data_IF_328519525722
#
_entry.id   IF_328519525722
#
_cell.length_a   1.000
_cell.length_b   1.000
_cell.length_c   1.000
_cell.angle_alpha   90.00
_cell.angle_beta   90.00
_cell.angle_gamma   90.00
#
_symmetry.space_group_name_H-M   'P 1'
#
loop_
_entity.id
_entity.type
_entity.pdbx_description
1 polymer ?
#
# COMPACT_ATOMS: atom_id res chain seq x y z
N UNK A 1 -38.22 -72.71 5.40
CA UNK A 1 -38.27 -71.25 5.52
C UNK A 1 -37.06 -70.72 6.42
N UNK A 2 -36.10 -70.55 5.34
CA UNK A 2 -34.68 -69.86 5.45
C UNK A 2 -33.93 -68.70 4.90
N UNK A 3 -34.04 -68.48 3.21
CA UNK A 3 -33.53 -68.46 2.35
C UNK A 3 -34.01 -67.08 1.46
N UNK A 4 -34.89 -66.36 2.63
CA UNK A 4 -35.58 -65.25 1.82
C UNK A 4 -35.10 -63.83 2.17
N UNK A 5 -34.13 -63.92 3.19
CA UNK A 5 -33.92 -62.56 3.90
C UNK A 5 -32.33 -62.08 3.48
N UNK A 6 -31.40 -62.62 3.06
CA UNK A 6 -30.01 -62.69 2.64
C UNK A 6 -30.25 -62.08 1.64
N UNK A 7 -30.67 -62.42 0.28
CA UNK A 7 -30.82 -61.83 -0.81
C UNK A 7 -31.29 -60.28 -0.85
N UNK A 8 -32.15 -60.31 0.19
CA UNK A 8 -32.70 -58.48 0.56
C UNK A 8 -31.72 -57.90 1.52
N UNK A 9 -30.91 -58.32 2.25
CA UNK A 9 -29.72 -57.68 3.05
C UNK A 9 -28.95 -57.17 2.14
N UNK A 10 -28.13 -58.41 1.22
CA UNK A 10 -27.17 -57.89 0.23
C UNK A 10 -27.39 -56.99 -0.77
N UNK A 11 -29.04 -56.87 -1.22
CA UNK A 11 -29.00 -55.93 -2.54
C UNK A 11 -29.39 -54.47 -1.60
N UNK A 12 -29.81 -54.11 -0.75
CA UNK A 12 -29.91 -53.25 0.13
C UNK A 12 -28.58 -52.58 0.58
N UNK A 13 -27.42 -53.65 0.84
CA UNK A 13 -25.79 -52.65 1.13
C UNK A 13 -25.43 -53.13 -0.35
N UNK A 14 -25.46 -53.03 -1.18
CA UNK A 14 -25.34 -52.31 -2.68
C UNK A 14 -25.71 -51.24 -2.97
N UNK A 15 -26.98 -51.38 -2.57
CA UNK A 15 -27.62 -50.08 -2.83
C UNK A 15 -27.07 -49.04 -1.76
N UNK A 16 -27.06 -48.87 -1.05
CA UNK A 16 -26.58 -48.12 0.41
C UNK A 16 -25.16 -47.57 -0.33
N UNK A 17 -24.36 -48.49 -0.27
CA UNK A 17 -22.89 -48.39 -0.98
C UNK A 17 -22.74 -47.25 -1.89
N UNK A 18 -23.13 -47.93 -3.27
CA UNK A 18 -23.99 -47.64 -4.37
C UNK A 18 -24.13 -45.56 -4.18
N UNK A 19 -25.13 -45.53 -3.20
CA UNK A 19 -25.76 -44.56 -2.96
C UNK A 19 -25.09 -43.43 -2.46
N UNK A 20 -24.05 -44.04 -1.53
CA UNK A 20 -23.08 -42.97 -0.68
C UNK A 20 -21.45 -42.26 -1.45
N UNK A 21 -21.08 -43.99 -3.13
CA UNK A 21 -20.39 -43.79 -3.46
C UNK A 21 -20.78 -42.31 -4.59
N UNK A 22 -21.92 -42.44 -4.75
CA UNK A 22 -22.68 -41.82 -6.06
C UNK A 22 -22.74 -39.79 -5.17
N UNK A 23 -23.39 -40.08 -4.13
CA UNK A 23 -23.28 -38.76 -3.17
C UNK A 23 -21.90 -38.27 -2.95
N UNK A 24 -20.74 -39.12 -2.45
CA UNK A 24 -19.38 -38.85 -2.43
C UNK A 24 -18.65 -38.38 -3.83
N UNK A 25 -18.93 -38.70 -4.71
CA UNK A 25 -18.28 -38.20 -6.28
C UNK A 25 -19.33 -37.15 -6.83
N UNK A 26 -20.39 -36.91 -6.43
CA UNK A 26 -21.10 -35.42 -6.94
C UNK A 26 -20.48 -34.16 -5.32
N UNK A 27 -20.48 -34.53 -4.53
CA UNK A 27 -19.70 -33.97 -3.45
C UNK A 27 -18.36 -33.15 -3.84
N UNK A 28 -17.56 -34.36 -4.31
CA UNK A 28 -16.01 -34.04 -4.69
C UNK A 28 -15.95 -33.13 -6.16
N UNK A 29 -17.01 -33.48 -6.83
CA UNK A 29 -17.27 -32.58 -8.15
C UNK A 29 -17.59 -31.06 -8.01
N UNK A 30 -18.51 -30.93 -7.05
CA UNK A 30 -18.84 -29.85 -6.45
C UNK A 30 -18.59 -28.89 -5.73
N UNK A 31 -17.21 -29.61 -5.32
CA UNK A 31 -16.16 -28.75 -4.16
C UNK A 31 -15.33 -28.70 -5.54
N UNK A 32 -14.81 -28.93 -6.34
CA UNK A 32 -13.65 -29.14 -7.57
C UNK A 32 -14.41 -27.63 -8.63
N UNK A 33 -15.25 -28.12 -8.93
CA UNK A 33 -16.33 -26.67 -9.53
C UNK A 33 -16.02 -25.78 -8.73
N UNK A 34 -16.38 -25.56 -7.23
CA UNK A 34 -16.51 -24.33 -6.76
C UNK A 34 -14.84 -23.92 -6.69
N UNK A 35 -13.69 -24.30 -6.51
CA UNK A 35 -12.82 -24.23 -6.29
C UNK A 35 -12.41 -23.33 -7.48
N UNK A 36 -13.05 -24.24 -8.85
CA UNK A 36 -12.31 -23.57 -9.91
C UNK A 36 -13.16 -22.45 -10.34
N UNK A 37 -14.40 -22.09 -9.93
CA UNK A 37 -15.12 -20.72 -9.70
C UNK A 37 -14.37 -19.45 -8.81
N UNK A 38 -13.97 -20.14 -7.78
CA UNK A 38 -13.43 -19.35 -6.83
C UNK A 38 -11.89 -18.86 -8.13
N UNK A 39 -11.16 -19.40 -8.46
CA UNK A 39 -10.00 -19.28 -8.86
C UNK A 39 -10.43 -18.16 -10.37
N UNK A 40 -11.53 -18.27 -11.28
CA UNK A 40 -11.89 -17.64 -12.37
C UNK A 40 -12.02 -16.46 -12.07
N UNK A 41 -13.12 -16.52 -10.34
CA UNK A 41 -13.98 -15.06 -10.01
C UNK A 41 -12.24 -14.69 -9.53
N UNK A 42 -11.46 -15.10 -9.05
CA UNK A 42 -9.83 -14.36 -8.53
C UNK A 42 -9.47 -13.76 -9.94
N UNK A 43 -9.29 -14.25 -10.80
CA UNK A 43 -8.74 -14.33 -12.28
C UNK A 43 -9.67 -13.12 -13.12
N UNK A 44 -10.75 -12.69 -12.39
CA UNK A 44 -11.74 -11.55 -13.26
C UNK A 44 -11.32 -10.43 -12.26
N UNK A 45 -11.22 -10.96 -10.99
CA UNK A 45 -11.15 -9.56 -10.55
C UNK A 45 -9.75 -8.90 -10.34
N UNK A 46 -8.94 -9.37 -10.61
CA UNK A 46 -7.30 -9.58 -10.85
C UNK A 46 -7.34 -8.44 -12.15
N UNK A 47 -8.53 -8.88 -13.47
CA UNK A 47 -8.47 -8.44 -14.86
C UNK A 47 -8.98 -7.18 -14.15
N UNK A 48 -10.38 -6.67 -13.96
CA UNK A 48 -10.44 -5.61 -13.50
C UNK A 48 -10.15 -4.92 -12.53
N UNK A 49 -9.29 -5.03 -11.55
CA UNK A 49 -8.20 -4.58 -11.09
C UNK A 49 -7.20 -3.43 -11.84
N UNK A 50 -6.78 -4.56 -12.46
CA UNK A 50 -5.75 -3.94 -13.51
C UNK A 50 -6.15 -2.65 -14.30
N UNK A 51 -7.68 -3.41 -15.26
CA UNK A 51 -8.22 -2.07 -15.92
C UNK A 51 -8.34 -0.90 -14.76
N UNK A 52 -9.30 -0.87 -14.00
CA UNK A 52 -9.33 0.30 -13.10
C UNK A 52 -7.92 1.40 -12.36
N UNK A 53 -6.35 0.57 -12.31
CA UNK A 53 -5.52 0.97 -12.43
C UNK A 53 -5.21 1.53 -13.70
N UNK A 54 -5.38 0.73 -14.57
CA UNK A 54 -4.39 1.38 -15.92
C UNK A 54 -5.57 2.90 -16.30
N UNK A 55 -6.82 2.99 -15.88
CA UNK A 55 -7.65 4.26 -15.53
C UNK A 55 -7.18 5.28 -15.40
N UNK A 56 -6.86 4.96 -13.84
CA UNK A 56 -5.99 5.81 -12.49
C UNK A 56 -5.25 6.30 -13.52
N UNK A 57 -3.88 6.07 -13.64
CA UNK A 57 -2.96 6.29 -14.36
C UNK A 57 -3.13 7.09 -15.96
N UNK A 58 -3.98 7.12 -16.54
CA UNK A 58 -4.22 7.76 -17.54
C UNK A 58 -4.67 8.58 -17.87
N UNK A 59 -5.78 8.85 -16.10
CA UNK A 59 -6.27 9.86 -15.69
C UNK A 59 -5.31 10.74 -15.01
N UNK A 60 -4.29 10.34 -14.50
CA UNK A 60 -3.30 11.09 -13.82
C UNK A 60 -2.33 11.83 -15.10
N UNK A 61 -1.69 10.75 -16.09
CA UNK A 61 -0.63 11.04 -17.37
C UNK A 61 -1.64 12.29 -17.96
N UNK A 62 -2.92 11.81 -18.07
CA UNK A 62 -3.27 13.25 -19.42
C UNK A 62 -3.74 14.60 -17.84
N UNK A 63 -3.63 14.35 -16.68
CA UNK A 63 -3.54 15.53 -15.67
C UNK A 63 -2.30 16.56 -16.30
N UNK A 64 -1.03 15.72 -15.95
CA UNK A 64 -0.03 15.82 -15.73
C UNK A 64 0.66 16.43 -17.71
N UNK A 65 -0.08 15.76 -18.41
CA UNK A 65 0.24 16.51 -19.88
C UNK A 65 -1.00 17.75 -19.79
N UNK A 66 -1.64 18.20 -19.92
CA UNK A 66 -2.47 19.17 -19.82
C UNK A 66 -1.89 20.01 -19.11
N UNK A 67 -1.34 20.24 -17.25
CA UNK A 67 -0.44 21.14 -17.10
C UNK A 67 0.45 21.19 -17.92
N UNK A 68 1.93 20.56 -18.12
CA UNK A 68 2.56 20.89 -19.30
C UNK A 68 2.23 22.07 -20.50
N UNK A 69 0.98 21.63 -21.09
CA UNK A 69 0.66 22.23 -22.17
C UNK A 69 0.50 23.38 -21.65
N UNK A 70 -0.24 23.50 -20.59
CA UNK A 70 -0.96 24.90 -19.84
C UNK A 70 0.71 25.86 -18.89
N UNK A 71 1.83 25.16 -18.55
CA UNK A 71 3.09 26.01 -18.45
C UNK A 71 3.60 26.41 -19.70
N UNK A 72 3.48 25.58 -21.08
CA UNK A 72 4.35 25.53 -22.31
C UNK A 72 3.42 27.30 -22.93
N UNK A 73 2.11 26.97 -22.53
CA UNK A 73 1.62 27.81 -23.30
C UNK A 73 1.43 29.47 -22.28
N UNK A 74 1.84 29.60 -21.15
CA UNK A 74 2.64 30.31 -19.92
C UNK A 74 3.65 30.95 -20.61
N UNK A 75 4.72 30.25 -20.86
CA UNK A 75 5.71 30.41 -21.43
C UNK A 75 5.74 31.33 -22.33
N UNK A 76 4.73 30.54 -23.45
CA UNK A 76 5.05 31.44 -25.22
C UNK A 76 3.99 33.01 -25.24
N UNK A 77 3.35 33.09 -23.72
CA UNK A 77 2.69 34.17 -24.19
C UNK A 77 4.66 35.53 -23.81
N UNK A 78 5.23 35.21 -23.37
CA UNK A 78 6.45 36.41 -23.23
C UNK A 78 7.60 35.97 -24.49
N UNK A 79 7.52 35.54 -25.48
CA UNK A 79 8.24 35.10 -26.99
C UNK A 79 7.30 34.86 -27.63
N UNK A 80 6.88 35.98 -28.71
CA UNK A 80 6.14 35.54 -30.03
C UNK A 80 6.87 34.43 -31.16
N UNK A 81 8.37 34.53 -30.86
CA UNK A 81 8.84 34.21 -32.47
C UNK A 81 9.15 32.62 -32.02
N UNK A 82 8.80 31.90 -31.11
CA UNK A 82 8.25 29.95 -30.97
C UNK A 82 7.48 29.49 -31.43
N UNK A 83 6.33 30.25 -31.41
CA UNK A 83 4.90 30.22 -32.21
C UNK A 83 5.04 29.53 -33.36
N UNK A 84 5.76 29.79 -34.18
CA UNK A 84 5.89 29.58 -35.60
C UNK A 84 6.31 28.20 -35.92
N UNK A 85 7.05 27.68 -35.20
CA UNK A 85 7.45 26.49 -35.27
C UNK A 85 6.83 24.79 -35.00
N UNK A 86 5.48 25.30 -34.08
CA UNK A 86 4.35 24.14 -33.97
C UNK A 86 3.43 24.04 -35.32
N UNK A 87 3.23 22.71 -35.67
CA UNK A 87 2.17 23.04 -36.90
C UNK A 87 0.53 23.93 -36.38
N UNK A 88 0.32 24.02 -37.36
CA UNK A 88 -1.07 24.74 -36.96
C UNK A 88 -2.50 23.63 -36.50
N UNK A 89 -1.69 22.53 -36.50
CA UNK A 89 -3.04 21.23 -35.88
C UNK A 89 -2.81 22.02 -34.29
N UNK A 90 -1.19 21.79 -33.78
CA UNK A 90 -0.71 21.86 -32.28
C UNK A 90 -1.01 23.41 -31.88
N UNK A 91 -1.51 23.96 -32.52
CA UNK A 91 -1.36 25.58 -32.45
C UNK A 91 -3.36 25.55 -32.05
N UNK A 92 -3.80 25.05 -33.11
CA UNK A 92 -5.25 24.88 -32.65
C UNK A 92 -6.05 23.99 -31.34
N UNK A 93 -5.25 23.00 -31.47
CA UNK A 93 -5.26 22.66 -29.93
C UNK A 93 -4.95 22.99 -28.75
N UNK A 94 -4.01 23.81 -28.72
CA UNK A 94 -3.77 24.14 -27.74
C UNK A 94 -4.21 25.50 -27.56
N UNK A 95 -4.75 25.91 -28.71
CA UNK A 95 -5.80 27.58 -28.46
C UNK A 95 -6.91 27.11 -27.68
N UNK A 96 -7.80 25.69 -28.19
CA UNK A 96 -8.77 24.92 -27.69
C UNK A 96 -8.56 24.68 -25.78
N UNK A 97 -7.58 24.22 -25.67
CA UNK A 97 -7.47 23.65 -24.85
C UNK A 97 -7.47 24.93 -23.82
N UNK A 98 -6.78 26.08 -23.92
CA UNK A 98 -6.14 27.23 -23.56
C UNK A 98 -7.57 27.75 -23.19
N UNK A 99 -8.93 28.23 -24.36
CA UNK A 99 -9.87 29.37 -24.52
C UNK A 99 -11.11 28.45 -23.85
N UNK A 100 -10.96 27.50 -23.61
CA UNK A 100 -11.41 26.83 -22.60
C UNK A 100 -11.38 26.68 -20.91
N UNK A 101 -11.84 27.81 -20.47
CA UNK A 101 -11.60 27.62 -18.94
C UNK A 101 -11.80 26.40 -18.18
N UNK A 102 -11.01 25.16 -18.63
CA UNK A 102 -11.41 23.86 -18.07
C UNK A 102 -10.96 23.80 -16.69
N UNK A 103 -12.16 23.40 -15.67
CA UNK A 103 -12.24 23.36 -14.67
C UNK A 103 -10.78 22.93 -14.00
N UNK A 104 -10.35 23.64 -12.97
CA UNK A 104 -9.17 23.06 -12.10
C UNK A 104 -9.59 22.37 -11.39
N UNK A 105 -9.26 20.67 -12.04
CA UNK A 105 -8.94 19.55 -11.46
C UNK A 105 -8.24 19.46 -10.55
N UNK A 106 -8.90 18.81 -8.66
CA UNK A 106 -7.67 18.94 -7.61
C UNK A 106 -7.01 18.39 -8.14
N UNK A 107 -5.42 17.96 -7.80
CA UNK A 107 -4.13 17.48 -7.82
C UNK A 107 -3.50 17.32 -6.50
N UNK A 108 -2.62 16.37 -6.24
CA UNK A 108 -1.32 16.29 -5.30
C UNK A 108 -0.71 18.28 -5.21
N UNK A 109 -0.55 18.64 -6.41
CA UNK A 109 0.20 19.81 -6.34
C UNK A 109 -0.40 20.60 -5.43
N UNK A 110 -2.12 20.46 -5.37
CA UNK A 110 -3.01 21.58 -4.55
C UNK A 110 -2.42 21.88 -3.17
N UNK A 111 -2.04 20.33 -2.78
CA UNK A 111 -1.68 20.30 -0.94
C UNK A 111 -0.26 20.18 -0.81
N UNK A 112 0.78 19.96 -1.78
CA UNK A 112 1.99 20.11 -2.10
C UNK A 112 2.17 20.90 -3.10
N UNK A 113 2.47 22.52 -3.36
CA UNK A 113 2.32 23.55 -4.51
C UNK A 113 3.84 23.49 -4.96
N UNK A 114 5.44 23.02 -3.78
CA UNK A 114 6.65 23.29 -4.13
C UNK A 114 6.49 22.39 -5.30
N UNK A 115 6.16 21.27 -5.24
CA UNK A 115 6.64 19.81 -6.15
C UNK A 115 6.67 20.58 -7.38
N UNK A 116 5.89 21.44 -7.89
CA UNK A 116 5.95 22.24 -9.11
C UNK A 116 7.03 22.98 -9.34
N UNK A 117 7.83 23.15 -8.61
CA UNK A 117 9.39 24.14 -8.62
C UNK A 117 10.40 22.74 -9.19
N UNK A 118 9.97 21.88 -9.05
CA UNK A 118 10.87 20.56 -9.05
C UNK A 118 10.36 19.39 -9.85
N UNK A 119 10.56 19.24 -11.59
CA UNK A 119 10.20 17.49 -12.27
C UNK A 119 10.67 16.53 -11.02
N UNK A 120 11.57 16.59 -10.62
CA UNK A 120 11.88 15.38 -9.73
C UNK A 120 12.13 15.18 -8.84
N UNK A 121 10.53 15.69 -8.07
CA UNK A 121 10.11 16.17 -6.72
C UNK A 121 8.96 14.79 -6.21
N UNK A 122 8.89 13.99 -6.96
CA UNK A 122 8.08 12.82 -7.39
C UNK A 122 8.97 11.44 -7.60
N UNK A 123 10.43 11.78 -8.07
CA UNK A 123 10.96 10.27 -8.41
C UNK A 123 11.66 10.43 -7.23
N UNK A 124 12.27 9.01 -6.98
CA UNK A 124 13.19 8.67 -5.57
C UNK A 124 14.54 9.44 -6.39
N UNK A 125 15.40 10.22 -5.32
CA UNK A 125 16.81 10.86 -5.36
C UNK A 125 17.93 9.38 -5.56
N UNK A 126 17.39 8.52 -4.38
CA UNK A 126 18.29 7.14 -4.81
C UNK A 126 17.25 6.09 -4.82
N UNK A 127 17.67 5.29 -6.15
CA UNK A 127 16.64 3.90 -6.32
C UNK A 127 17.55 2.56 -6.60
N UNK A 128 17.79 1.69 -5.44
CA UNK A 128 18.43 0.31 -5.73
C UNK A 128 17.42 -1.23 -5.92
N UNK A 129 17.54 -2.09 -6.57
CA UNK A 129 16.75 -2.72 -6.96
C UNK A 129 16.54 -3.13 -8.22
N UNK A 130 15.97 -4.08 -8.59
CA UNK A 130 15.70 -4.78 -9.82
C UNK A 130 14.14 -4.25 -10.82
N UNK A 131 13.01 -3.08 -9.56
CA UNK A 131 11.73 -2.79 -9.97
C UNK A 131 11.18 -3.85 -10.40
N UNK A 132 11.09 -5.02 -9.35
CA UNK A 132 9.75 -5.76 -10.08
C UNK A 132 8.49 -5.67 -9.38
N UNK A 133 7.73 -6.16 -10.17
CA UNK A 133 6.64 -6.01 -10.51
C UNK A 133 5.46 -7.20 -10.49
N UNK A 134 4.61 -6.97 -10.42
CA UNK A 134 3.26 -8.47 -10.38
C UNK A 134 3.23 -9.67 -9.12
N UNK A 135 3.52 -8.96 -8.07
CA UNK A 135 3.90 -9.47 -6.61
C UNK A 135 2.36 -9.52 -5.99
N UNK A 136 2.05 -10.89 -5.24
CA UNK A 136 1.03 -10.52 -4.46
C UNK A 136 1.06 -9.80 -3.27
N UNK A 137 2.35 -9.24 -2.45
CA UNK A 137 2.31 -8.60 -1.32
C UNK A 137 3.66 -7.74 -1.76
N UNK A 138 3.54 -6.47 -1.59
CA UNK A 138 4.16 -5.35 -1.39
C UNK A 138 4.32 -4.96 0.11
N UNK A 139 5.73 -5.04 0.58
CA UNK A 139 6.27 -5.06 2.10
C UNK A 139 6.71 -3.68 2.38
N UNK A 140 6.10 -2.23 2.32
CA UNK A 140 6.81 -1.08 2.90
C UNK A 140 7.60 -1.04 4.53
N UNK A 141 8.61 -0.41 4.44
CA UNK A 141 9.59 -0.57 5.26
C UNK A 141 10.43 1.17 5.42
N UNK A 142 9.76 2.05 6.35
CA UNK A 142 9.85 3.18 6.21
C UNK A 142 10.74 3.30 7.56
N UNK A 143 12.52 3.96 7.29
CA UNK A 143 13.47 3.88 8.38
C UNK A 143 13.19 5.27 8.86
N UNK A 144 13.85 5.13 10.72
CA UNK A 144 13.77 6.47 11.12
C UNK A 144 15.34 6.73 11.46
N UNK A 145 15.64 7.62 11.34
CA UNK A 145 17.56 8.07 11.51
C UNK A 145 17.13 7.92 13.08
N UNK A 146 18.13 7.20 14.20
CA UNK A 146 18.69 6.91 15.78
C UNK A 146 19.57 7.60 16.04
N UNK A 147 20.13 8.05 16.73
CA UNK A 147 21.53 7.87 17.46
C UNK A 147 22.00 7.12 17.65
N UNK A 148 21.52 6.17 18.46
CA UNK A 148 21.75 5.15 19.35
C UNK A 148 22.61 4.01 18.32
N UNK A 149 21.25 3.60 17.68
CA UNK A 149 21.02 1.94 16.97
C UNK A 149 20.14 2.21 15.91
N UNK A 150 20.20 1.73 14.76
CA UNK A 150 19.47 1.04 13.78
C UNK A 150 19.13 -0.22 13.96
N UNK A 151 17.46 -0.54 14.03
CA UNK A 151 16.71 -1.61 14.01
C UNK A 151 16.30 -2.57 12.82
N UNK A 152 16.93 -1.89 11.70
CA UNK A 152 16.57 -2.00 9.90
C UNK A 152 17.06 -3.49 9.60
N UNK A 153 18.65 -3.58 9.70
CA UNK A 153 18.88 -5.31 9.84
C UNK A 153 18.26 -6.37 10.53
N UNK A 154 17.97 -5.67 11.94
CA UNK A 154 17.10 -6.94 12.55
C UNK A 154 15.69 -7.42 12.13
N UNK A 155 15.28 -6.37 11.74
CA UNK A 155 13.56 -6.44 10.80
C UNK A 155 13.66 -7.13 9.76
N UNK A 156 14.83 -6.58 8.78
CA UNK A 156 14.92 -7.49 7.50
C UNK A 156 15.52 -9.39 7.62
N UNK A 157 15.84 -9.27 8.80
CA UNK A 157 16.41 -10.97 8.68
C UNK A 157 15.16 -11.31 9.12
N UNK A 158 14.40 -10.99 10.23
CA UNK A 158 13.19 -11.22 10.32
C UNK A 158 12.31 -12.17 9.60
N UNK A 159 11.95 -10.59 8.63
CA UNK A 159 11.41 -10.78 7.29
C UNK A 159 11.58 -11.77 6.48
N UNK A 160 12.82 -11.68 6.17
CA UNK A 160 13.31 -12.52 5.16
C UNK A 160 13.84 -13.87 5.80
N UNK A 161 14.53 -14.58 6.56
CA UNK A 161 13.91 -15.65 7.01
C UNK A 161 13.06 -16.37 7.52
N UNK A 162 12.13 -15.54 7.61
CA UNK A 162 10.78 -16.43 7.60
C UNK A 162 9.71 -16.30 6.20
N UNK A 163 10.63 -16.21 4.95
CA UNK A 163 10.39 -16.22 3.83
C UNK A 163 10.74 -17.65 3.24
N UNK A 164 9.66 -18.52 2.69
CA UNK A 164 9.77 -19.60 1.98
C UNK A 164 10.23 -19.16 0.22
N UNK A 165 11.42 -20.05 -0.18
CA UNK A 165 11.33 -19.72 -1.68
C UNK A 165 10.35 -19.20 -2.70
N UNK A 166 9.59 -19.72 -2.55
CA UNK A 166 8.23 -19.73 -3.61
C UNK A 166 7.64 -17.95 -3.13
N UNK A 167 7.70 -17.42 -1.84
CA UNK A 167 6.90 -16.53 -1.25
C UNK A 167 8.01 -15.08 -1.61
N UNK A 168 9.66 -15.79 -1.61
CA UNK A 168 10.60 -14.44 -1.69
C UNK A 168 10.31 -14.05 -3.45
N UNK A 169 9.87 -14.80 -4.16
CA UNK A 169 9.51 -14.66 -5.85
C UNK A 169 8.34 -13.76 -5.56
N UNK A 170 7.02 -14.34 -4.66
CA UNK A 170 5.53 -13.36 -4.71
C UNK A 170 5.67 -12.11 -3.69
N UNK A 171 6.63 -11.78 -3.32
CA UNK A 171 6.83 -10.55 -3.00
C UNK A 171 7.91 -9.45 -3.07
N UNK A 172 7.94 -8.34 -2.77
CA UNK A 172 8.85 -7.53 -2.51
C UNK A 172 8.72 -6.64 -1.98
N UNK A 173 10.39 -5.82 -0.97
CA UNK A 173 10.34 -5.40 0.19
C UNK A 173 10.67 -4.22 0.06
N UNK A 174 10.09 -3.30 -0.33
CA UNK A 174 10.80 -1.61 -0.22
C UNK A 174 11.08 -0.81 1.07
N UNK A 175 12.25 -1.01 0.95
CA UNK A 175 12.80 -0.18 2.02
C UNK A 175 12.72 1.32 1.36
N UNK A 176 12.23 2.07 2.75
CA UNK A 176 12.37 3.65 2.17
C UNK A 176 13.09 4.16 3.31
N UNK A 177 14.41 5.03 2.81
CA UNK A 177 15.43 6.10 3.82
C UNK A 177 14.65 7.34 3.64
N UNK A 178 14.19 7.50 4.53
CA UNK A 178 13.47 8.62 4.63
C UNK A 178 13.94 9.80 5.29
N UNK A 179 15.30 10.11 4.78
CA UNK A 179 16.26 10.47 5.00
C UNK A 179 16.67 11.42 3.51
N UNK A 180 17.34 12.95 3.89
CA UNK A 180 17.64 13.50 2.49
C UNK A 180 19.29 13.80 2.44
N UNK A 181 19.76 13.29 3.80
CA UNK A 181 21.57 13.58 3.68
C UNK A 181 21.60 12.42 3.35
N UNK A 182 22.20 13.02 1.44
CA UNK A 182 23.42 11.96 0.90
C UNK A 182 24.27 11.13 1.53
N UNK A 183 24.82 11.31 2.65
CA UNK A 183 25.91 10.70 3.12
C UNK A 183 25.57 9.76 4.05
N UNK A 184 24.08 9.86 4.57
CA UNK A 184 23.84 9.75 5.51
C UNK A 184 23.09 8.17 4.82
N UNK A 185 21.95 7.98 3.70
CA UNK A 185 21.36 7.29 2.79
C UNK A 185 22.43 6.49 1.93
N UNK A 186 23.43 6.56 1.62
CA UNK A 186 24.68 5.74 1.05
C UNK A 186 25.33 5.13 2.13
N UNK A 187 25.70 5.58 3.77
CA UNK A 187 26.05 4.78 4.94
C UNK A 187 24.82 3.69 5.07
N UNK A 188 23.45 3.95 4.82
CA UNK A 188 22.61 2.94 5.40
C UNK A 188 22.50 2.06 4.06
N UNK A 189 22.71 2.42 2.45
CA UNK A 189 22.59 1.68 1.39
C UNK A 189 23.91 0.76 1.59
N UNK A 190 25.11 1.27 2.37
CA UNK A 190 26.03 0.48 2.16
C UNK A 190 26.11 -0.70 2.88
N UNK A 191 25.62 -0.66 4.38
CA UNK A 191 25.42 -1.90 5.44
C UNK A 191 24.45 -2.62 4.68
N UNK A 192 23.23 -2.19 3.73
CA UNK A 192 22.33 -3.07 3.26
C UNK A 192 22.93 -3.71 2.60
N UNK A 193 23.71 -3.47 1.51
CA UNK A 193 23.98 -4.38 0.15
C UNK A 193 25.25 -5.26 0.68
N UNK A 194 26.36 -4.80 1.83
CA UNK A 194 26.68 -5.63 3.39
C UNK A 194 26.56 -6.74 3.17
N UNK A 195 25.11 -6.96 3.92
CA UNK A 195 24.24 -8.18 4.27
C UNK A 195 23.30 -8.80 3.48
N UNK A 196 22.51 -7.33 2.79
CA UNK A 196 21.61 -8.07 2.07
C UNK A 196 21.93 -8.44 0.42
N UNK A 197 22.95 -8.22 -0.19
CA UNK A 197 23.38 -8.01 -1.18
C UNK A 197 23.12 -9.01 -2.37
N UNK A 198 22.23 -10.24 -2.17
CA UNK A 198 21.32 -11.53 -2.65
C UNK A 198 20.43 -11.19 -3.07
N UNK A 199 19.48 -10.58 -2.05
CA UNK A 199 17.94 -10.05 -1.69
C UNK A 199 18.01 -8.68 -2.88
N UNK A 200 18.80 -8.21 -2.52
CA UNK A 200 18.60 -6.66 -3.51
C UNK A 200 19.00 -7.33 -5.11
N UNK A 201 20.60 -8.19 -5.04
CA UNK A 201 20.29 -8.06 -6.77
C UNK A 201 19.06 -9.11 -7.13
N UNK A 202 18.41 -10.33 -6.73
CA UNK A 202 17.58 -10.52 -6.74
C UNK A 202 16.42 -9.71 -7.56
N UNK A 203 15.92 -8.67 -6.55
CA UNK A 203 14.75 -7.91 -6.67
C UNK A 203 13.42 -8.21 -5.81
N UNK A 204 14.01 -8.84 -4.41
CA UNK A 204 12.91 -9.27 -3.19
C UNK A 204 13.42 -7.85 -2.42
N UNK A 205 14.70 -7.31 -2.16
CA UNK A 205 14.69 -5.99 -1.30
C UNK A 205 14.69 -4.71 -2.47
N UNK A 206 14.16 -3.54 -2.35
CA UNK A 206 14.33 -2.37 -3.05
C UNK A 206 14.61 -1.28 -1.90
N UNK A 207 15.59 -0.84 -2.50
CA UNK A 207 16.18 0.58 -1.01
C UNK A 207 15.32 1.96 -2.44
N UNK A 208 15.01 3.23 -1.78
CA UNK A 208 14.75 4.27 -2.24
C UNK A 208 15.04 5.28 -1.02
N UNK A 209 14.94 6.00 -1.59
CA UNK A 209 15.23 7.34 -1.13
C UNK A 209 14.34 8.85 -1.53
N UNK A 210 13.82 9.81 -0.84
CA UNK A 210 13.22 10.98 -1.44
C UNK A 210 14.42 12.22 -1.87
N UNK A 211 13.90 12.67 -2.70
CA UNK A 211 14.87 13.72 -2.78
C UNK A 211 14.34 14.85 -1.73
N UNK A 212 14.71 15.80 -1.66
CA UNK A 212 15.16 16.94 -0.73
C UNK A 212 13.83 17.90 -1.09
N UNK A 213 13.56 17.90 -2.55
CA UNK A 213 12.61 18.95 -3.19
C UNK A 213 11.23 18.27 -2.11
N UNK A 214 11.01 16.47 -2.28
CA UNK A 214 9.70 16.44 -2.16
C UNK A 214 9.71 17.09 -1.17
N UNK A 215 9.96 17.24 0.26
CA UNK A 215 9.61 17.73 1.50
C UNK A 215 9.21 19.24 0.94
N UNK A 216 7.96 19.56 2.05
CA UNK A 216 7.79 21.25 2.31
C UNK A 216 8.42 21.47 3.26
N UNK A 217 8.49 23.14 3.49
CA UNK A 217 9.08 23.86 4.87
C UNK A 217 8.50 22.93 5.70
N UNK A 218 8.74 22.39 6.66
CA UNK A 218 8.40 22.54 7.81
C UNK A 218 8.62 22.70 8.72
N UNK A 219 9.65 23.58 9.22
CA UNK A 219 9.69 24.83 10.28
C UNK A 219 8.88 25.37 10.77
N UNK A 220 7.67 26.12 10.02
CA UNK A 220 6.78 26.79 10.29
C UNK A 220 4.92 26.26 10.61
N UNK A 221 5.05 24.48 11.73
CA UNK A 221 4.24 24.08 11.73
C UNK A 221 3.21 24.80 13.10
N UNK A 222 2.03 24.56 12.57
CA UNK A 222 1.74 24.42 13.77
C UNK A 222 1.40 23.90 15.01
N UNK A 223 1.43 24.29 16.06
CA UNK A 223 1.38 23.07 17.01
C UNK A 223 0.07 22.53 17.30
N UNK A 224 -0.40 21.16 17.49
CA UNK A 224 -1.68 20.35 17.62
C UNK A 224 -1.28 19.57 18.91
N UNK A 225 -2.59 19.17 19.64
CA UNK A 225 -2.75 18.29 20.71
C UNK A 225 -1.63 18.56 21.97
N UNK A 226 -1.05 19.40 22.18
CA UNK A 226 -0.01 19.97 23.21
C UNK A 226 1.27 19.31 22.62
N UNK A 227 1.40 19.06 21.41
CA UNK A 227 2.55 18.41 20.89
C UNK A 227 3.91 19.17 20.52
N UNK A 228 5.40 18.88 21.51
CA UNK A 228 5.83 19.73 20.54
C UNK A 228 6.64 19.87 19.09
N UNK A 229 7.10 21.45 19.25
CA UNK A 229 7.29 21.40 17.44
C UNK A 229 7.83 20.01 16.70
N UNK A 230 9.03 19.35 17.38
CA UNK A 230 9.65 18.19 16.88
C UNK A 230 8.62 17.09 16.74
N UNK A 231 7.57 17.04 18.14
CA UNK A 231 6.65 16.28 17.72
C UNK A 231 5.68 15.86 16.50
N UNK A 232 5.14 17.60 16.65
CA UNK A 232 4.35 17.85 14.83
C UNK A 232 5.52 17.94 13.73
N UNK A 233 6.49 18.20 13.66
CA UNK A 233 7.37 18.09 12.62
C UNK A 233 7.61 16.67 12.34
N UNK A 234 7.62 15.78 12.60
CA UNK A 234 8.00 14.46 12.86
C UNK A 234 6.62 13.59 12.25
N UNK A 235 5.28 13.56 13.51
CA UNK A 235 4.08 13.61 12.85
C UNK A 235 3.65 13.37 11.35
N UNK A 236 4.14 15.03 11.05
CA UNK A 236 3.94 15.47 9.73
C UNK A 236 4.58 14.82 8.48
N UNK A 237 6.30 15.18 8.93
CA UNK A 237 6.85 14.30 7.88
C UNK A 237 6.67 12.64 7.59
N UNK A 238 6.37 12.16 8.78
CA UNK A 238 5.67 10.22 9.10
C UNK A 238 4.80 10.49 8.12
N UNK A 239 3.70 11.16 7.72
CA UNK A 239 2.81 11.01 6.57
C UNK A 239 2.90 11.32 5.64
N UNK A 240 3.95 12.55 5.09
CA UNK A 240 4.74 12.13 3.79
C UNK A 240 5.55 11.10 3.30
N UNK A 241 6.06 10.62 4.08
CA UNK A 241 6.91 9.25 3.93
C UNK A 241 6.17 8.39 3.66
N UNK A 242 5.09 7.98 4.68
CA UNK A 242 4.29 7.03 4.35
C UNK A 242 3.22 7.49 2.97
N UNK A 243 2.98 8.63 2.54
CA UNK A 243 2.55 8.74 1.32
C UNK A 243 3.79 8.50 0.13
N UNK A 244 4.68 8.94 0.11
CA UNK A 244 5.86 8.39 -1.12
C UNK A 244 5.68 7.41 -1.29
N UNK A 245 6.06 6.15 -0.04
CA UNK A 245 6.24 4.56 -0.18
C UNK A 245 5.07 4.29 -0.64
N UNK A 246 3.95 4.35 0.02
CA UNK A 246 2.73 4.11 -1.08
C UNK A 246 2.14 4.08 -2.14
N UNK A 247 2.99 5.23 -2.92
CA UNK A 247 2.90 5.77 -4.12
C UNK A 247 3.56 4.82 -5.25
N UNK A 248 4.63 4.84 -4.83
CA UNK A 248 5.96 3.76 -5.08
C UNK A 248 5.10 2.45 -5.24
N UNK A 249 4.81 1.92 -4.36
CA UNK A 249 4.34 0.47 -4.04
C UNK A 249 2.90 0.29 -4.69
N UNK A 250 2.57 1.31 -5.16
CA UNK A 250 0.86 1.55 -6.31
C UNK A 250 1.03 0.45 -7.11
N UNK A 251 1.97 0.12 -7.80
CA UNK A 251 1.66 -0.36 -9.06
C UNK A 251 3.16 -1.69 -9.34
N UNK A 252 3.10 -2.11 -8.00
CA UNK A 252 4.01 -3.49 -7.85
C UNK A 252 3.33 -4.88 -7.31
N UNK A 253 2.31 -4.93 -6.96
CA UNK A 253 1.40 -5.69 -6.44
C UNK A 253 0.04 -5.48 -6.12
N UNK A 254 -0.39 -7.04 -5.60
CA UNK A 254 -2.00 -7.16 -5.38
C UNK A 254 -2.21 -5.95 -4.21
N UNK A 255 -1.43 -6.09 -3.12
CA UNK A 255 -1.57 -5.74 -1.71
C UNK A 255 -0.83 -5.19 -1.36
N UNK A 256 -0.77 -4.29 -0.59
CA UNK A 256 0.40 -2.91 -0.27
C UNK A 256 0.20 -3.68 1.78
N UNK A 257 1.30 -3.71 2.42
CA UNK A 257 1.27 -4.08 4.11
C UNK A 257 2.77 -2.98 4.39
N UNK A 258 1.85 -1.45 5.06
CA UNK A 258 2.56 -0.87 5.82
C UNK A 258 3.04 -1.78 6.85
N UNK A 259 4.40 -1.18 7.11
CA UNK A 259 5.69 -1.93 8.50
C UNK A 259 6.52 -0.52 9.13
N UNK A 260 7.11 -1.15 9.92
CA UNK A 260 8.07 0.01 10.64
C UNK A 260 9.58 -0.70 10.43
N UNK A 261 10.80 -0.31 10.78
CA UNK A 261 12.00 -0.63 10.78
C UNK A 261 12.21 -1.72 11.52
N UNK A 262 11.56 -1.46 13.19
CA UNK A 262 11.62 -1.79 14.47
C UNK A 262 10.48 -2.92 15.04
N UNK A 263 10.39 -3.93 13.80
CA UNK A 263 9.46 -5.05 14.20
C UNK A 263 9.99 -6.38 13.83
N UNK A 264 9.78 -7.37 14.35
CA UNK A 264 9.89 -8.72 14.48
C UNK A 264 8.73 -9.61 14.38
N UNK A 265 8.99 -10.40 13.25
CA UNK A 265 7.61 -11.21 12.61
C UNK A 265 7.59 -12.48 12.94
N UNK A 266 6.48 -13.18 13.33
CA UNK A 266 5.97 -14.99 13.51
C UNK A 266 6.38 -15.66 12.28
N UNK A 267 6.56 -16.59 12.61
CA UNK A 267 7.40 -17.75 11.66
C UNK A 267 5.73 -18.13 10.63
N UNK A 268 6.12 -18.13 9.32
CA UNK A 268 4.51 -18.22 8.33
C UNK A 268 3.85 -17.02 8.41
N UNK A 269 4.39 -15.70 8.46
CA UNK A 269 3.24 -14.60 8.62
C UNK A 269 2.80 -14.90 7.30
N UNK A 270 3.46 -14.47 5.97
CA UNK A 270 3.68 -14.14 4.61
C UNK A 270 2.13 -15.04 4.32
N UNK A 271 2.41 -16.69 4.50
CA UNK A 271 1.10 -17.43 3.54
C UNK A 271 -0.11 -17.40 5.08
N UNK A 272 -0.12 -16.70 5.99
CA UNK A 272 -0.75 -16.38 6.73
C UNK A 272 -1.97 -15.33 6.31
N UNK A 273 -0.89 -13.88 6.10
CA UNK A 273 -1.56 -12.59 5.59
C UNK A 273 -1.86 -13.13 4.09
N UNK A 274 -1.63 -13.46 3.44
CA UNK A 274 -1.84 -14.03 1.74
C UNK A 274 -3.09 -14.67 1.81
N UNK A 275 -3.17 -16.05 3.13
CA UNK A 275 -4.52 -16.76 2.93
C UNK A 275 -5.37 -16.13 3.59
N UNK A 276 -5.38 -15.01 4.29
CA UNK A 276 -6.11 -14.11 5.17
C UNK A 276 -7.08 -13.03 4.37
N UNK A 277 -6.42 -12.33 3.76
CA UNK A 277 -6.70 -11.56 2.13
C UNK A 277 -7.58 -11.92 1.09
N UNK A 278 -6.67 -13.65 0.81
CA UNK A 278 -7.31 -14.63 -0.26
C UNK A 278 -9.34 -15.00 0.28
N UNK A 279 -9.18 -15.28 1.57
CA UNK A 279 -10.22 -15.80 2.07
C UNK A 279 -11.58 -14.42 2.14
N UNK A 280 -11.15 -12.99 2.63
CA UNK A 280 -12.09 -11.91 2.74
C UNK A 280 -12.30 -11.41 0.97
N UNK A 281 -11.55 -12.28 0.43
CA UNK A 281 -11.72 -11.41 -0.88
C UNK A 281 -13.01 -11.42 -1.94
N UNK A 282 -14.29 -12.04 -1.55
CA UNK A 282 -15.34 -11.46 -1.84
C UNK A 282 -16.27 -10.73 -0.65
N UNK A 283 -15.38 -10.49 0.41
CA UNK A 283 -16.09 -9.44 1.39
C UNK A 283 -15.55 -7.96 1.16
N UNK A 284 -16.35 -6.90 1.23
CA UNK A 284 -15.85 -5.52 1.44
C UNK A 284 -14.96 -5.04 2.51
N UNK A 285 -13.95 -4.58 2.13
CA UNK A 285 -13.15 -4.56 3.15
C UNK A 285 -12.07 -3.52 2.50
N UNK A 286 -11.49 -2.52 3.64
CA UNK A 286 -10.87 -1.47 3.44
C UNK A 286 -9.49 -1.11 4.11
N UNK A 287 -9.19 -2.04 5.17
CA UNK A 287 -8.25 -2.77 5.96
C UNK A 287 -8.06 -3.49 6.38
N UNK A 288 -6.99 -4.41 6.32
CA UNK A 288 -6.69 -5.42 7.26
C UNK A 288 -5.73 -4.97 8.01
N UNK A 289 -5.78 -5.73 9.18
CA UNK A 289 -4.93 -5.49 10.14
C UNK A 289 -4.33 -6.82 10.99
N UNK A 290 -2.68 -6.94 11.06
CA UNK A 290 -1.79 -8.15 11.76
C UNK A 290 -1.06 -7.63 12.46
N UNK A 291 -1.31 -6.09 13.05
CA UNK A 291 -0.64 -5.82 14.30
C UNK A 291 -2.18 -5.60 15.21
N UNK A 292 -1.72 -5.13 16.39
CA UNK A 292 -2.48 -4.31 17.42
C UNK A 292 -1.97 -2.98 17.73
N UNK A 293 -0.78 -2.87 17.39
CA UNK A 293 -0.17 -1.42 17.83
C UNK A 293 0.36 -0.83 16.48
N UNK A 294 -0.15 0.79 16.73
CA UNK A 294 -0.04 2.12 15.91
C UNK A 294 -0.71 1.72 14.52
N UNK A 295 0.51 1.85 12.93
CA UNK A 295 0.02 2.01 11.99
C UNK A 295 0.91 0.45 11.55
N UNK A 296 1.61 0.05 12.44
CA UNK A 296 2.21 -1.79 12.23
C UNK A 296 1.52 -2.56 11.40
N UNK A 297 1.60 -3.15 9.97
CA UNK A 297 0.88 -4.31 9.55
C UNK A 297 -0.26 -3.95 9.36
N UNK A 298 -0.29 -2.58 8.34
CA UNK A 298 -1.40 -2.64 7.92
C UNK A 298 -1.79 -2.70 6.59
N UNK A 299 -2.14 -3.96 5.54
CA UNK A 299 -2.75 -3.57 4.69
C UNK A 299 -3.94 -3.40 4.06
N UNK A 300 -3.59 -2.94 2.55
CA UNK A 300 -4.61 -2.58 1.51
C UNK A 300 -4.52 -3.47 0.17
N UNK A 301 -5.58 -2.74 -0.18
CA UNK A 301 -5.55 -3.09 -1.86
C UNK A 301 -4.87 -1.69 -2.33
N UNK A 302 -3.97 -2.55 -3.40
CA UNK A 302 -3.01 -1.46 -4.06
C UNK A 302 -3.47 -0.04 -5.12
N UNK A 303 -4.56 -0.16 -5.48
CA UNK A 303 -5.61 0.44 -6.27
C UNK A 303 -6.23 1.36 -4.68
N UNK A 304 -6.49 0.87 -4.00
CA UNK A 304 -7.47 2.37 -2.84
C UNK A 304 -6.05 2.67 -2.39
N UNK A 305 -4.87 2.59 -2.38
CA UNK A 305 -3.69 3.51 -2.10
C UNK A 305 -3.72 4.79 -2.48
N UNK A 306 -4.37 5.57 -3.45
CA UNK A 306 -4.46 6.36 -4.51
C UNK A 306 -5.33 7.30 -3.66
N UNK A 307 -6.43 6.73 -3.08
CA UNK A 307 -7.42 7.47 -2.11
C UNK A 307 -6.79 7.76 -0.58
N UNK A 308 -6.08 6.55 -0.34
CA UNK A 308 -5.48 6.91 1.16
C UNK A 308 -4.45 8.11 0.65
N UNK A 309 -3.43 7.90 0.25
CA UNK A 309 -2.72 9.01 -0.06
C UNK A 309 -3.34 10.31 -0.16
N UNK A 310 -4.15 10.36 -0.95
CA UNK A 310 -5.03 11.75 -1.36
C UNK A 310 -5.46 12.42 -0.03
N UNK A 311 -6.31 11.64 0.52
CA UNK A 311 -7.09 11.83 2.21
C UNK A 311 -5.58 11.81 3.07
N UNK A 312 -4.55 11.13 3.30
CA UNK A 312 -3.46 12.15 3.74
C UNK A 312 -2.64 13.45 3.25
N UNK A 313 -2.27 13.70 2.05
CA UNK A 313 -2.34 14.90 1.92
C UNK A 313 -3.22 16.19 1.98
N UNK A 314 -4.68 15.82 1.90
CA UNK A 314 -5.29 16.72 2.47
C UNK A 314 -5.04 17.53 3.89
N UNK A 315 -4.32 16.43 4.72
CA UNK A 315 -4.23 16.54 6.03
C UNK A 315 -3.22 16.46 7.16
N UNK A 316 -2.27 16.22 6.44
CA UNK A 316 -0.58 15.92 6.60
C UNK A 316 -0.32 16.39 7.84
N UNK A 317 -0.55 18.02 7.63
CA UNK A 317 -0.29 18.95 9.12
C UNK A 317 -1.17 18.54 10.16
N UNK A 318 -2.33 18.09 10.13
CA UNK A 318 -3.49 18.46 10.93
C UNK A 318 -3.22 17.49 12.08
N UNK A 319 -3.28 15.71 11.70
CA UNK A 319 -3.32 14.99 12.50
C UNK A 319 -2.05 13.69 12.20
N UNK A 320 -1.68 12.75 13.39
CA UNK A 320 -1.08 11.64 12.74
C UNK A 320 -1.43 10.41 12.14
N UNK A 321 -0.86 9.85 11.31
CA UNK A 321 -1.50 9.21 10.26
C UNK A 321 -2.64 7.80 11.13
N UNK A 322 -2.13 7.75 12.33
CA UNK A 322 -3.23 6.77 13.12
C UNK A 322 -4.84 7.42 12.83
N UNK A 323 -4.54 8.45 13.13
CA UNK A 323 -6.16 9.28 13.44
C UNK A 323 -6.63 9.48 11.77
N UNK A 324 -5.87 9.89 10.88
CA UNK A 324 -6.25 10.66 9.78
C UNK A 324 -7.15 9.01 8.89
N UNK A 325 -6.68 7.86 9.12
CA UNK A 325 -7.14 6.50 8.82
C UNK A 325 -8.55 5.95 9.07
N UNK A 326 -8.32 6.41 10.71
CA UNK A 326 -9.79 6.63 11.34
C UNK A 326 -10.57 7.19 11.02
N UNK A 327 -10.37 8.15 10.42
CA UNK A 327 -11.31 9.64 9.82
C UNK A 327 -11.59 9.02 8.57
N UNK A 328 -10.75 8.56 7.52
CA UNK A 328 -10.71 8.03 6.23
C UNK A 328 -12.64 7.00 6.59
N UNK A 329 -12.51 6.20 7.77
CA UNK A 329 -13.43 5.00 7.74
C UNK A 329 -14.35 5.67 8.16
N UNK A 330 -14.55 6.78 9.57
CA UNK A 330 -15.59 7.87 9.93
C UNK A 330 -16.26 7.97 8.83
N UNK A 331 -15.61 8.83 8.13
CA UNK A 331 -16.41 9.48 7.09
C UNK A 331 -16.80 8.68 5.80
N UNK A 332 -16.35 7.50 5.60
CA UNK A 332 -17.13 6.49 4.77
C UNK A 332 -18.09 5.63 5.42
N UNK A 333 -18.35 5.37 6.96
CA UNK A 333 -19.05 4.58 6.90
C UNK A 333 -20.31 4.94 8.69
N UNK A 334 -19.57 5.90 9.10
CA UNK A 334 -20.11 6.72 10.29
C UNK A 334 -21.63 7.85 9.89
N UNK A 335 -22.41 7.19 10.94
CA UNK A 335 -24.01 8.07 10.18
C UNK A 335 -24.06 9.01 11.74
N UNK A 336 -24.10 10.34 11.22
CA UNK A 336 -23.37 11.47 12.37
C UNK A 336 -24.69 11.95 13.28
N UNK A 337 -25.74 11.25 12.61
CA UNK A 337 -27.48 10.87 13.87
C UNK A 337 -27.42 9.77 14.73
N UNK A 338 -26.21 9.14 14.27
CA UNK A 338 -26.15 7.35 15.23
C UNK A 338 -25.28 7.83 16.76
N UNK A 339 -25.26 6.96 17.40
CA UNK A 339 -24.06 6.86 18.25
C UNK A 339 -23.06 5.92 17.97
N UNK A 340 -22.06 6.44 18.95
CA UNK A 340 -20.27 6.01 18.89
C UNK A 340 -20.36 4.65 18.67
N UNK A 341 -21.09 3.67 19.39
CA UNK A 341 -20.83 1.87 19.46
C UNK A 341 -21.42 1.90 17.86
N UNK A 342 -22.36 2.32 17.13
CA UNK A 342 -23.12 1.72 15.45
C UNK A 342 -21.90 2.24 14.76
N UNK A 343 -21.38 3.46 15.04
CA UNK A 343 -20.01 3.98 13.97
C UNK A 343 -19.00 3.20 14.58
N UNK A 344 -18.28 2.68 15.63
CA UNK A 344 -17.19 1.75 15.84
C UNK A 344 -17.63 0.50 15.08
N UNK A 345 -18.64 -0.43 15.54
CA UNK A 345 -19.28 -1.22 14.41
C UNK A 345 -19.32 -1.46 13.06
N UNK A 346 -19.74 -0.23 11.89
CA UNK A 346 -19.55 0.34 10.98
C UNK A 346 -18.01 0.21 10.45
N UNK A 347 -17.56 0.75 11.45
CA UNK A 347 -16.15 0.65 10.92
C UNK A 347 -15.50 -0.58 10.91
N UNK A 348 -15.94 -1.70 11.85
CA UNK A 348 -15.29 -2.91 12.43
C UNK A 348 -15.13 -3.91 10.64
N UNK A 349 -16.55 -3.41 9.94
CA UNK A 349 -16.58 -4.19 8.95
C UNK A 349 -15.71 -4.14 7.98
N UNK A 350 -14.95 -2.70 7.74
CA UNK A 350 -13.89 -2.37 6.70
C UNK A 350 -13.05 -2.30 7.19
N UNK A 351 -12.70 -2.52 9.19
CA UNK A 351 -11.85 -2.40 9.16
C UNK A 351 -11.11 -3.41 9.91
N UNK A 352 -10.88 -5.05 9.14
CA UNK A 352 -10.48 -6.10 9.92
C UNK A 352 -9.67 -6.94 10.51
N UNK A 353 -9.46 -7.13 11.35
CA UNK A 353 -8.44 -7.46 12.10
C UNK A 353 -8.01 -8.79 11.97
N UNK A 354 -7.00 -9.67 11.98
CA UNK A 354 -6.02 -10.78 12.23
C UNK A 354 -6.19 -11.37 13.28
N UNK A 355 -6.50 -12.28 13.95
CA UNK A 355 -5.94 -12.76 15.50
C UNK A 355 -5.53 -13.94 15.57
N UNK A 356 -4.08 -14.52 15.94
CA UNK A 356 -2.99 -13.10 16.81
C UNK A 356 -2.30 -12.60 15.66
N UNK A 357 -1.79 -11.42 16.31
CA UNK A 357 -0.89 -10.29 15.84
C UNK A 357 0.40 -11.56 14.99
N UNK A 358 0.94 -10.59 14.14
CA UNK A 358 2.00 -11.43 13.44
C UNK A 358 2.85 -10.36 13.64
N UNK A 359 3.02 -9.45 13.83
CA UNK A 359 4.01 -8.41 13.84
C UNK A 359 3.90 -7.83 14.96
N UNK A 360 5.12 -7.85 15.75
CA UNK A 360 5.46 -7.19 17.14
C UNK A 360 6.57 -5.93 16.86
N UNK A 361 6.80 -5.01 17.72
CA UNK A 361 7.52 -4.26 17.99
C UNK A 361 8.94 -4.79 18.89
N UNK A 362 10.08 -4.58 18.25
CA UNK A 362 11.17 -5.16 18.93
C UNK A 362 11.28 -4.68 20.63
N UNK A 363 11.45 -5.45 21.13
CA UNK A 363 11.01 -5.20 22.98
C UNK A 363 12.24 -4.55 23.52
N UNK A 364 13.44 -4.44 22.67
CA UNK A 364 14.75 -3.63 23.15
C UNK A 364 14.06 -2.07 23.14
N UNK A 365 13.02 -1.46 22.60
CA UNK A 365 12.85 -0.32 23.17
C UNK A 365 12.89 0.27 24.68
N UNK A 366 13.37 -0.67 25.77
CA UNK A 366 13.83 0.04 26.61
C UNK A 366 14.99 0.95 26.92
N UNK A 367 15.40 1.81 26.53
CA UNK A 367 16.42 2.61 26.50
C UNK A 367 15.62 4.00 26.53
N UNK A 368 15.46 5.19 26.96
CA UNK A 368 14.40 6.18 27.24
C UNK A 368 15.04 7.40 26.62
N UNK A 369 15.41 7.07 24.97
CA UNK A 369 15.59 8.30 24.33
C UNK A 369 14.94 8.76 23.00
N UNK A 370 14.23 10.37 23.55
CA UNK A 370 12.88 10.30 23.29
C UNK A 370 11.48 9.61 23.17
N UNK A 371 10.74 10.82 24.08
CA UNK A 371 9.62 10.69 24.96
C UNK A 371 8.52 10.95 23.58
N UNK A 372 8.33 10.05 22.72
CA UNK A 372 7.49 10.56 21.52
C UNK A 372 6.32 8.78 21.93
N UNK A 373 5.57 9.78 22.78
CA UNK A 373 4.53 8.82 23.58
C UNK A 373 3.52 8.31 22.01
N UNK A 374 3.73 7.20 21.61
CA UNK A 374 2.62 6.85 20.02
C UNK A 374 1.26 6.65 21.05
N UNK A 375 0.40 7.21 20.49
CA UNK A 375 -1.17 6.86 20.44
C UNK A 375 -1.28 5.86 19.62
#
# INVERSE_FOLDING_TARGET
MRLRNGTVATVLAFITSFLTLSWYSSWQNGKEKLIAYQREFLALKERLRIAEHRISQRSSELSAIVQQFRRVGAETKGNKDTLNQFSDNTLKLLKELTSKKSLQVPSIYYHLPHLLQNEGSLQPAVQIGNGRTGVSIVMGIPTVKREVKSYLIETLHSLIDNLYPEEKLDCVIVVFIGETDIDYVHGVIANLEKEFSKEISSGLVEIISPPASYYPDLTNLKETFGDSKDRVRWRTKQNLDYCFLMMYAQEKGIYYIQLEDDIIVKQNYFNTIKNFALQLSSEEWMILEFSQLGFIGKMFQAPDLTLIVEFIFMFYKEKPIDWLLDHILWVKVCNPEKDAKHCDRQKANLRIRFRPSLFQPNIKRKIPEINIPKF
#
